data_IF_601552479688
#
_entry.id   IF_601552479688
#
_cell.length_a   1.000
_cell.length_b   1.000
_cell.length_c   1.000
_cell.angle_alpha   90.00
_cell.angle_beta   90.00
_cell.angle_gamma   90.00
#
_symmetry.space_group_name_H-M   'P 1'
#
loop_
_entity.id
_entity.type
_entity.pdbx_description
1 polymer ?
#
# COMPACT_ATOMS: atom_id res chain seq x y z
N UNK A 1 35.04 -13.96 25.62
CA UNK A 1 34.57 -12.83 24.35
C UNK A 1 33.22 -13.40 24.14
N UNK A 2 32.49 -12.96 25.26
CA UNK A 2 30.75 -12.53 24.78
C UNK A 2 30.47 -12.42 23.06
N UNK A 3 30.02 -13.37 22.20
CA UNK A 3 29.63 -13.09 20.86
C UNK A 3 28.47 -12.18 21.07
N UNK A 4 28.47 -10.89 20.69
CA UNK A 4 27.62 -10.11 20.57
C UNK A 4 26.17 -11.28 19.43
N UNK A 5 25.19 -11.18 20.04
CA UNK A 5 23.81 -11.63 19.56
C UNK A 5 23.65 -10.54 18.66
N UNK A 6 23.33 -10.73 17.70
CA UNK A 6 23.01 -9.80 16.38
C UNK A 6 21.29 -10.28 16.25
N UNK A 7 20.84 -8.84 16.98
CA UNK A 7 19.45 -8.40 17.03
C UNK A 7 19.10 -8.71 15.48
N UNK A 8 17.77 -9.56 15.33
CA UNK A 8 17.02 -9.86 13.49
C UNK A 8 15.77 -8.81 13.46
N UNK A 9 15.33 -8.28 13.00
CA UNK A 9 14.29 -7.89 12.60
C UNK A 9 13.68 -7.93 11.71
N UNK A 10 12.31 -8.06 11.30
CA UNK A 10 11.46 -8.56 10.54
C UNK A 10 10.23 -7.53 10.41
N UNK A 11 10.42 -6.61 9.15
CA UNK A 11 9.60 -5.71 8.83
C UNK A 11 9.19 -5.95 7.56
N UNK A 12 7.51 -6.46 8.11
CA UNK A 12 6.72 -6.56 6.56
C UNK A 12 5.57 -5.20 6.41
N UNK A 13 6.19 -5.17 5.10
CA UNK A 13 5.28 -3.80 4.59
C UNK A 13 4.69 -4.11 3.20
N UNK A 14 3.81 -3.12 2.99
CA UNK A 14 3.36 -3.03 1.55
C UNK A 14 4.43 -3.50 0.34
N UNK A 15 3.89 -3.32 -0.90
CA UNK A 15 4.80 -3.67 -1.91
C UNK A 15 5.54 -2.45 -2.91
N UNK A 16 5.06 -1.52 -2.50
CA UNK A 16 6.04 -0.05 -2.61
C UNK A 16 6.82 0.43 -2.04
N UNK A 17 7.00 0.34 -0.85
CA UNK A 17 7.70 0.15 0.19
C UNK A 17 8.72 -0.06 0.10
N UNK A 18 9.27 -1.22 -0.70
CA UNK A 18 9.92 -1.96 -0.67
C UNK A 18 11.38 -1.09 -1.24
N UNK A 19 11.88 0.11 -2.37
CA UNK A 19 12.66 0.93 -2.56
C UNK A 19 12.92 1.77 -2.19
N UNK A 20 11.74 2.14 -1.14
CA UNK A 20 12.33 2.60 0.12
C UNK A 20 13.20 1.99 1.28
N UNK A 21 12.77 1.08 1.47
CA UNK A 21 13.30 0.17 2.47
C UNK A 21 14.64 -0.29 2.05
N UNK A 22 14.95 -0.01 0.65
CA UNK A 22 16.07 -0.67 0.28
C UNK A 22 17.28 0.55 1.17
N UNK A 23 17.04 2.21 0.79
CA UNK A 23 17.73 3.01 0.65
C UNK A 23 17.99 3.27 2.68
N UNK A 24 16.68 3.39 3.12
CA UNK A 24 16.35 3.17 4.63
C UNK A 24 17.18 2.44 5.41
N UNK A 25 17.20 1.39 5.10
CA UNK A 25 17.88 0.12 5.91
C UNK A 25 19.21 0.66 6.32
N UNK A 26 19.89 0.61 5.04
CA UNK A 26 21.09 0.68 5.60
C UNK A 26 21.79 1.98 6.48
N UNK A 27 21.03 2.96 6.00
CA UNK A 27 21.52 4.10 7.58
C UNK A 27 20.73 3.85 8.38
N UNK A 28 19.56 3.49 8.60
CA UNK A 28 18.97 2.45 9.91
C UNK A 28 20.12 2.29 10.74
N UNK A 29 21.23 0.71 9.97
CA UNK A 29 21.75 0.15 10.52
C UNK A 29 22.92 0.31 11.12
N UNK A 30 23.32 1.85 10.66
CA UNK A 30 24.70 2.76 10.61
C UNK A 30 24.07 3.40 11.78
N UNK A 31 23.20 4.41 11.87
CA UNK A 31 23.02 4.95 13.03
C UNK A 31 22.66 4.08 14.21
N UNK A 32 21.67 2.92 14.20
CA UNK A 32 22.14 1.79 15.43
C UNK A 32 23.45 1.25 15.84
N UNK A 33 24.18 0.97 14.97
CA UNK A 33 25.44 0.87 15.20
C UNK A 33 26.52 1.92 15.90
N UNK A 34 26.11 3.02 15.68
CA UNK A 34 27.02 4.44 16.17
C UNK A 34 26.47 4.26 17.43
N UNK A 35 24.60 4.42 17.53
CA UNK A 35 24.15 4.95 19.13
C UNK A 35 23.95 3.74 20.47
N UNK A 36 23.44 2.19 19.76
CA UNK A 36 24.11 1.26 20.61
C UNK A 36 25.05 0.46 20.65
N UNK A 37 26.02 0.92 19.52
CA UNK A 37 27.31 -0.27 19.45
C UNK A 37 27.03 -2.14 19.11
N UNK A 38 25.59 -1.85 18.62
CA UNK A 38 25.45 -3.33 17.91
C UNK A 38 25.08 -3.37 16.77
N UNK A 39 25.29 -4.42 16.07
CA UNK A 39 25.01 -5.12 14.48
C UNK A 39 22.95 -5.32 14.77
N UNK A 40 22.46 -5.09 13.66
CA UNK A 40 21.07 -5.28 13.96
C UNK A 40 21.12 -5.47 11.84
N UNK A 41 20.12 -6.72 12.04
CA UNK A 41 19.94 -7.88 10.90
C UNK A 41 18.70 -7.31 10.37
N UNK A 42 18.32 -6.15 9.48
CA UNK A 42 16.65 -5.92 9.06
C UNK A 42 16.49 -7.27 7.81
N UNK A 43 15.02 -8.12 8.11
CA UNK A 43 14.45 -8.67 7.34
C UNK A 43 13.35 -8.17 6.65
N UNK A 44 12.91 -8.28 5.23
CA UNK A 44 11.91 -7.69 4.73
C UNK A 44 10.96 -8.47 3.85
N UNK A 45 9.55 -8.93 3.80
CA UNK A 45 8.94 -9.21 3.75
C UNK A 45 8.17 -8.06 2.98
N UNK A 46 7.83 -8.33 1.26
CA UNK A 46 6.95 -6.93 1.07
C UNK A 46 6.23 -8.03 0.18
N UNK A 47 4.96 -7.14 0.16
CA UNK A 47 3.46 -8.05 -0.93
C UNK A 47 2.00 -6.93 -0.84
N UNK A 48 1.44 -7.15 -1.63
CA UNK A 48 -0.09 -6.47 -1.39
C UNK A 48 -0.38 -6.40 0.56
N UNK A 49 -0.59 -4.92 0.74
CA UNK A 49 -1.18 -4.38 2.08
C UNK A 49 -1.71 -5.52 2.77
N UNK A 50 -3.12 -6.12 2.25
CA UNK A 50 -3.78 -6.91 2.89
C UNK A 50 -3.61 -8.13 2.75
N UNK A 51 -2.64 -8.73 2.23
CA UNK A 51 -2.14 -9.98 1.89
C UNK A 51 -0.92 -10.39 2.73
N UNK A 52 0.01 -9.11 3.49
CA UNK A 52 0.66 -9.17 4.48
C UNK A 52 0.06 -9.21 5.71
N UNK A 53 -0.94 -7.96 5.79
CA UNK A 53 -2.03 -8.16 6.91
C UNK A 53 -2.11 -9.36 7.72
N UNK A 54 -2.71 -10.52 6.64
CA UNK A 54 -3.17 -11.69 6.42
C UNK A 54 -1.50 -12.82 7.06
N UNK A 55 -0.73 -12.20 6.62
CA UNK A 55 0.39 -13.43 7.01
C UNK A 55 0.66 -13.24 8.15
N UNK A 56 0.78 -11.93 8.81
CA UNK A 56 1.15 -11.47 10.06
C UNK A 56 0.03 -11.86 11.25
N UNK A 57 -1.04 -11.84 10.82
CA UNK A 57 -2.54 -12.70 11.74
C UNK A 57 -2.39 -13.67 11.65
N UNK A 58 -2.21 -14.27 10.65
CA UNK A 58 -1.93 -16.16 10.31
C UNK A 58 -0.34 -16.71 11.34
N UNK A 59 0.50 -15.60 11.97
CA UNK A 59 1.38 -16.29 12.44
C UNK A 59 2.75 -15.84 11.80
N UNK A 60 3.11 -15.12 11.41
CA UNK A 60 4.29 -14.84 10.57
C UNK A 60 4.26 -13.43 11.53
N UNK A 61 5.82 -13.73 12.14
CA UNK A 61 6.29 -13.11 13.33
C UNK A 61 7.03 -12.11 13.10
N UNK A 62 6.28 -10.82 13.09
CA UNK A 62 6.93 -9.61 12.68
C UNK A 62 7.02 -8.77 13.54
N UNK A 63 8.40 -7.91 13.75
CA UNK A 63 8.40 -7.15 14.44
C UNK A 63 8.45 -5.85 14.18
N UNK A 64 7.87 -5.35 12.78
CA UNK A 64 7.64 -3.79 12.78
C UNK A 64 6.43 -3.88 11.40
N UNK A 65 5.79 -3.63 11.35
CA UNK A 65 4.28 -3.65 10.17
C UNK A 65 4.30 -2.26 9.96
N UNK A 66 4.35 -2.26 8.43
CA UNK A 66 4.63 -0.55 7.80
C UNK A 66 3.02 -1.34 6.37
N UNK A 67 2.27 -0.59 6.88
CA UNK A 67 0.68 -0.70 6.07
C UNK A 67 0.42 0.33 5.42
N UNK A 68 -0.37 0.40 4.31
CA UNK A 68 -0.65 1.35 3.27
C UNK A 68 -2.04 2.26 3.36
N UNK A 69 -2.43 1.43 4.61
CA UNK A 69 -3.79 1.92 4.82
C UNK A 69 -4.10 1.60 6.38
N UNK A 70 -4.72 2.58 7.43
CA UNK A 70 -4.77 2.48 8.93
C UNK A 70 -5.41 1.26 9.07
N UNK A 71 -6.37 0.87 8.02
CA UNK A 71 -7.88 0.06 8.76
C UNK A 71 -7.17 -1.57 8.44
N UNK A 72 -5.87 -1.93 7.90
CA UNK A 72 -4.79 -3.16 7.90
C UNK A 72 -4.37 -3.15 9.33
N UNK A 73 -3.92 -1.92 9.81
CA UNK A 73 -2.87 -1.73 11.33
C UNK A 73 -4.32 -1.86 12.44
N UNK A 74 -5.29 -1.59 12.50
CA UNK A 74 -6.40 -1.37 12.94
C UNK A 74 -6.97 -2.86 13.44
N UNK A 75 -7.01 -3.69 12.04
CA UNK A 75 -7.24 -5.57 11.93
C UNK A 75 -5.97 -5.96 12.93
N UNK A 76 -4.81 -5.95 12.87
CA UNK A 76 -3.85 -6.46 13.72
C UNK A 76 -3.89 -6.15 15.01
N UNK A 77 -4.80 -4.72 15.87
CA UNK A 77 -4.96 -4.39 16.48
C UNK A 77 -6.44 -5.19 17.42
N UNK A 78 -7.39 -5.36 16.59
CA UNK A 78 -8.28 -6.06 17.02
C UNK A 78 -7.91 -7.88 17.28
N UNK A 79 -6.65 -8.11 16.63
CA UNK A 79 -5.92 -9.36 16.79
C UNK A 79 -5.46 -9.59 18.35
N UNK A 80 -4.86 -8.18 18.90
CA UNK A 80 -4.03 -8.32 19.54
C UNK A 80 -2.65 -7.96 19.73
N UNK A 81 -2.27 -8.22 17.82
CA UNK A 81 -0.70 -8.02 17.88
C UNK A 81 -0.09 -6.73 17.53
N UNK A 82 -0.67 -5.43 17.28
CA UNK A 82 -0.76 -4.12 17.75
C UNK A 82 -1.50 -3.78 19.10
N UNK A 83 -0.74 -3.02 19.50
CA UNK A 83 -1.00 -2.08 20.74
C UNK A 83 -2.49 -1.14 20.03
N UNK A 84 -3.84 -1.30 20.73
CA UNK A 84 -4.82 -0.41 20.18
C UNK A 84 -4.60 1.24 19.98
N UNK A 85 -3.70 1.82 20.77
CA UNK A 85 -3.29 3.10 20.57
C UNK A 85 -2.20 3.25 20.20
N UNK A 86 -2.05 2.45 18.49
CA UNK A 86 -0.85 2.77 17.99
C UNK A 86 -0.45 3.90 17.35
N UNK A 87 -1.75 4.29 16.91
CA UNK A 87 -1.78 5.55 16.27
C UNK A 87 -1.19 7.03 17.09
N UNK A 88 -1.15 6.82 18.67
CA UNK A 88 -1.28 7.99 19.11
C UNK A 88 0.38 7.75 20.14
N UNK A 89 1.16 6.61 19.91
CA UNK A 89 2.44 6.21 20.01
C UNK A 89 3.55 7.00 19.08
N UNK A 90 2.93 7.24 18.08
CA UNK A 90 4.08 7.72 16.97
C UNK A 90 3.91 8.88 16.07
N UNK A 91 4.37 10.23 15.71
CA UNK A 91 3.76 11.34 14.92
C UNK A 91 2.87 10.74 13.83
N UNK A 92 1.87 11.51 13.52
CA UNK A 92 0.87 11.95 12.51
C UNK A 92 0.45 10.60 12.67
N UNK A 93 -0.22 10.73 13.64
CA UNK A 93 -0.58 9.46 13.69
C UNK A 93 -0.68 7.77 13.35
N UNK A 94 1.21 7.41 13.18
CA UNK A 94 1.68 6.45 12.65
C UNK A 94 1.89 6.56 11.39
N UNK A 95 1.88 7.59 10.99
CA UNK A 95 1.57 8.21 9.27
C UNK A 95 2.75 8.85 8.79
N UNK A 96 4.20 7.92 8.24
CA UNK A 96 5.23 8.94 8.37
C UNK A 96 5.47 9.72 6.89
N UNK A 97 4.68 9.20 6.19
CA UNK A 97 3.95 10.06 4.83
C UNK A 97 2.96 9.76 4.02
N UNK A 98 2.12 10.83 3.05
CA UNK A 98 1.25 10.60 2.40
C UNK A 98 1.36 10.45 1.13
N UNK A 99 0.54 9.88 0.29
CA UNK A 99 0.04 9.95 -0.82
C UNK A 99 -0.86 9.95 -1.93
N UNK A 100 -0.95 10.14 -2.90
CA UNK A 100 -2.54 9.78 -3.83
C UNK A 100 -2.16 9.17 -4.84
N UNK A 101 -3.50 9.03 -5.53
CA UNK A 101 -3.69 8.18 -6.16
C UNK A 101 -3.69 9.03 -7.96
N UNK A 102 -2.79 8.27 -8.59
CA UNK A 102 -2.36 9.64 -10.17
C UNK A 102 -2.77 8.04 -11.18
N UNK A 103 -3.11 8.49 -12.58
CA UNK A 103 -2.76 7.90 -13.86
C UNK A 103 -1.29 7.91 -14.36
N UNK A 104 -0.65 6.73 -14.50
CA UNK A 104 0.14 7.27 -15.42
C UNK A 104 -0.29 6.26 -16.77
N UNK A 105 0.50 7.46 -17.86
CA UNK A 105 -0.16 6.56 -19.13
C UNK A 105 0.76 6.81 -19.79
N UNK A 106 1.01 6.16 -21.09
CA UNK A 106 2.56 6.03 -22.18
C UNK A 106 2.45 7.38 -22.18
N UNK A 107 3.92 7.73 -22.47
CA UNK A 107 4.77 8.90 -23.08
C UNK A 107 3.85 9.34 -24.54
N UNK A 108 3.82 10.82 -23.98
CA UNK A 108 3.19 11.82 -24.81
C UNK A 108 1.50 11.54 -24.89
N UNK A 109 1.05 10.46 -24.23
CA UNK A 109 -0.90 10.45 -23.62
C UNK A 109 -1.35 10.21 -24.86
N UNK A 110 -1.61 8.95 -25.90
CA UNK A 110 -1.71 9.12 -26.96
C UNK A 110 -3.66 8.88 -26.90
N UNK A 111 -3.76 8.92 -25.92
CA UNK A 111 -4.95 8.31 -26.06
C UNK A 111 -5.97 9.72 -24.95
N UNK A 112 -5.32 10.66 -24.84
CA UNK A 112 -5.44 12.30 -24.20
C UNK A 112 -5.99 11.76 -23.12
N UNK A 113 -5.80 10.74 -21.95
CA UNK A 113 -6.64 10.87 -20.45
C UNK A 113 -5.97 11.74 -19.64
N UNK A 114 -6.98 12.10 -18.86
CA UNK A 114 -6.64 13.56 -18.12
C UNK A 114 -7.91 13.19 -17.18
N UNK A 115 -8.87 12.65 -17.13
CA UNK A 115 -9.38 12.35 -15.62
C UNK A 115 -10.02 11.18 -15.84
N UNK A 116 -10.67 10.93 -14.30
CA UNK A 116 -11.65 9.52 -14.37
C UNK A 116 -12.89 9.00 -15.19
N UNK A 117 -13.46 9.97 -15.68
CA UNK A 117 -14.44 9.96 -17.09
C UNK A 117 -13.58 9.43 -18.15
N UNK A 118 -11.97 9.49 -18.27
CA UNK A 118 -11.82 9.15 -19.96
C UNK A 118 -11.24 7.93 -19.40
N UNK A 119 -10.94 7.33 -18.14
CA UNK A 119 -10.44 5.53 -18.12
C UNK A 119 -11.78 4.72 -18.47
N UNK A 120 -12.94 4.84 -18.41
CA UNK A 120 -14.42 4.43 -18.41
C UNK A 120 -15.30 4.26 -19.58
N UNK A 121 -14.12 4.92 -20.43
CA UNK A 121 -14.97 4.84 -21.83
C UNK A 121 -14.63 3.77 -22.88
N UNK A 122 -15.71 2.97 -23.60
CA UNK A 122 -15.28 2.12 -24.45
C UNK A 122 -14.01 2.45 -25.31
N UNK A 123 -13.26 1.03 -25.13
CA UNK A 123 -11.94 1.08 -26.15
C UNK A 123 -10.99 1.26 -25.56
N UNK A 124 -11.15 1.58 -24.32
CA UNK A 124 -9.85 2.19 -22.60
C UNK A 124 -9.67 0.74 -22.22
N UNK A 125 -8.08 0.35 -22.46
CA UNK A 125 -8.33 -0.49 -20.80
C UNK A 125 -7.07 -0.05 -19.90
N UNK A 126 -7.31 -0.46 -18.48
CA UNK A 126 -6.64 -0.01 -17.80
C UNK A 126 -5.92 -1.61 -16.91
N UNK A 127 -4.71 -1.39 -16.45
CA UNK A 127 -4.17 -1.74 -15.35
C UNK A 127 -4.57 -1.62 -13.75
N UNK A 128 -5.12 -2.36 -13.06
CA UNK A 128 -5.07 -1.92 -11.65
C UNK A 128 -4.87 -2.96 -10.58
N UNK A 129 -4.10 -2.37 -9.66
CA UNK A 129 -3.86 -3.28 -8.52
C UNK A 129 -5.40 -4.02 -8.02
N UNK A 130 -4.94 -5.08 -7.59
CA UNK A 130 -6.61 -5.84 -7.34
C UNK A 130 -7.30 -5.32 -5.89
N UNK A 131 -8.09 -5.13 -6.09
CA UNK A 131 -8.47 -4.34 -4.54
C UNK A 131 -8.89 -5.13 -3.56
N UNK A 132 -9.14 -6.40 -3.65
CA UNK A 132 -9.18 -7.50 -2.67
C UNK A 132 -8.24 -7.56 -1.48
N UNK A 133 -6.88 -7.90 -2.40
CA UNK A 133 -5.47 -8.51 -2.03
C UNK A 133 -4.29 -6.89 -2.01
N UNK A 134 -5.05 -5.60 -2.30
CA UNK A 134 -4.06 -4.50 -2.32
C UNK A 134 -4.69 -3.43 -1.55
N UNK A 135 -3.92 -2.63 -0.96
CA UNK A 135 -4.20 -1.52 -0.41
C UNK A 135 -4.21 -0.50 -1.38
N UNK A 136 -3.47 -0.39 -2.56
CA UNK A 136 -3.30 0.94 -3.63
C UNK A 136 -5.14 0.11 -4.73
N UNK A 137 -5.07 -0.71 -4.61
CA UNK A 137 -6.47 -1.65 -5.03
C UNK A 137 -7.90 -0.64 -4.58
N UNK A 138 -7.74 -0.91 -3.00
CA UNK A 138 -9.00 -0.36 -2.36
C UNK A 138 -8.82 1.09 -2.55
N UNK A 139 -7.70 1.89 -2.77
CA UNK A 139 -7.56 3.07 -3.01
C UNK A 139 -7.78 3.77 -4.31
N UNK A 140 -7.65 3.06 -5.39
CA UNK A 140 -8.33 3.34 -6.53
C UNK A 140 -9.86 2.47 -6.52
N UNK A 141 -10.15 1.66 -5.90
CA UNK A 141 -11.44 1.58 -5.31
C UNK A 141 -12.21 2.84 -5.41
N UNK A 142 -12.03 3.40 -3.94
CA UNK A 142 -12.85 4.76 -3.30
C UNK A 142 -12.53 5.74 -3.94
N UNK A 143 -11.11 6.25 -4.53
CA UNK A 143 -11.04 7.16 -5.49
C UNK A 143 -11.65 7.40 -6.69
N UNK A 144 -12.52 6.32 -7.38
CA UNK A 144 -13.13 6.01 -8.32
C UNK A 144 -14.80 6.17 -7.74
N UNK A 145 -14.87 5.35 -6.77
CA UNK A 145 -16.38 5.70 -6.29
C UNK A 145 -16.59 7.10 -5.86
N UNK A 146 -15.47 8.34 -5.54
CA UNK A 146 -15.37 9.38 -4.50
C UNK A 146 -15.70 10.15 -5.15
N UNK A 147 -14.72 9.89 -6.90
CA UNK A 147 -15.08 10.86 -8.11
C UNK A 147 -16.83 10.89 -8.28
N UNK A 148 -17.15 9.54 -8.68
CA UNK A 148 -18.44 9.75 -9.23
C UNK A 148 -19.35 9.87 -8.34
N UNK A 149 -19.35 10.27 -7.19
CA UNK A 149 -20.36 10.91 -5.65
C UNK A 149 -19.91 12.52 -5.87
N UNK A 150 -19.04 12.67 -6.84
CA UNK A 150 -18.97 14.00 -6.67
C UNK A 150 -19.33 14.78 -7.68
N UNK A 151 -20.13 14.19 -9.18
CA UNK A 151 -20.22 14.39 -10.24
C UNK A 151 -21.95 14.72 -9.75
N UNK A 152 -22.58 15.61 -10.69
CA UNK A 152 -23.97 16.37 -10.34
C UNK A 152 -24.99 15.02 -10.38
N UNK A 153 -25.72 15.02 -9.48
CA UNK A 153 -26.39 13.90 -9.35
C UNK A 153 -25.79 12.69 -9.02
N UNK A 154 -24.18 12.99 -8.13
CA UNK A 154 -24.07 11.63 -7.73
C UNK A 154 -24.73 11.11 -6.73
N UNK A 155 -24.75 9.77 -6.14
CA UNK A 155 -25.12 8.73 -5.79
C UNK A 155 -24.13 7.32 -5.43
N UNK A 156 -24.99 6.47 -4.85
CA UNK A 156 -24.37 5.22 -4.34
C UNK A 156 -24.86 4.40 -5.93
N UNK A 157 -25.89 4.22 -6.40
CA UNK A 157 -25.62 3.79 -7.42
C UNK A 157 -25.33 4.56 -8.50
N UNK A 158 -24.58 5.67 -8.83
CA UNK A 158 -24.05 6.11 -10.04
C UNK A 158 -22.28 5.72 -9.91
N UNK A 159 -21.78 6.28 -8.43
CA UNK A 159 -20.96 5.27 -7.75
C UNK A 159 -20.52 3.84 -8.39
N UNK A 160 -22.13 2.91 -8.28
CA UNK A 160 -21.22 1.40 -8.63
C UNK A 160 -21.20 1.53 -9.47
N UNK A 161 -22.10 2.16 -10.53
CA UNK A 161 -22.30 1.56 -12.51
C UNK A 161 -20.51 2.51 -12.32
N UNK A 162 -20.35 3.39 -12.11
CA UNK A 162 -19.10 4.13 -12.66
C UNK A 162 -17.74 3.02 -12.10
N UNK A 163 -17.77 2.60 -11.07
CA UNK A 163 -16.54 1.62 -10.95
C UNK A 163 -16.88 0.10 -11.76
N UNK A 164 -17.96 -0.26 -11.75
CA UNK A 164 -18.60 -1.38 -12.78
C UNK A 164 -17.80 -1.22 -14.06
N UNK A 165 -18.27 -0.23 -14.74
CA UNK A 165 -17.60 0.25 -16.14
C UNK A 165 -15.58 0.21 -15.99
N UNK A 166 -15.16 1.01 -14.87
CA UNK A 166 -13.44 1.05 -14.62
C UNK A 166 -13.12 -0.53 -14.51
N UNK A 167 -14.14 -1.29 -13.62
CA UNK A 167 -13.68 -2.27 -13.34
C UNK A 167 -13.72 -3.48 -15.05
N UNK A 168 -14.43 -3.21 -15.67
CA UNK A 168 -14.59 -3.72 -17.07
C UNK A 168 -13.71 -3.58 -17.53
N UNK A 169 -13.55 -2.16 -17.89
CA UNK A 169 -12.09 -1.91 -18.75
C UNK A 169 -10.88 -2.32 -18.49
N UNK A 170 -10.79 -2.81 -17.02
CA UNK A 170 -9.58 -3.68 -16.82
C UNK A 170 -9.36 -4.88 -16.65
N UNK A 171 -8.52 -5.44 -17.93
CA UNK A 171 -8.38 -6.68 -18.65
C UNK A 171 -7.54 -7.81 -17.30
N UNK A 172 -6.60 -6.56 -16.52
CA UNK A 172 -5.64 -7.43 -15.85
C UNK A 172 -5.53 -6.28 -14.57
N UNK A 173 -5.85 -7.90 -13.54
CA UNK A 173 -5.63 -7.29 -12.04
C UNK A 173 -4.57 -7.35 -11.56
N UNK A 174 -3.42 -6.56 -11.15
CA UNK A 174 -1.93 -6.48 -10.94
C UNK A 174 -1.97 -6.75 -9.16
N UNK A 175 -1.06 -7.72 -8.83
CA UNK A 175 -0.37 -8.05 -7.50
C UNK A 175 -0.14 -6.74 -6.47
N UNK A 176 0.33 -5.59 -7.17
CA UNK A 176 0.19 -4.73 -6.35
C UNK A 176 0.30 -3.30 -7.03
N UNK A 177 0.84 -2.34 -6.75
CA UNK A 177 0.42 -0.91 -7.59
C UNK A 177 2.20 -0.67 -7.66
N UNK A 178 3.38 -1.22 -8.13
CA UNK A 178 4.51 -1.45 -8.65
C UNK A 178 4.46 -2.39 -9.88
N UNK A 179 3.52 -3.46 -9.35
CA UNK A 179 3.07 -4.69 -10.71
C UNK A 179 2.31 -3.88 -11.77
N UNK A 180 1.34 -3.04 -10.95
CA UNK A 180 0.32 -2.36 -11.81
C UNK A 180 1.57 -1.30 -12.77
N UNK A 181 2.18 -0.65 -12.30
CA UNK A 181 3.00 0.37 -13.50
C UNK A 181 3.95 -0.33 -14.27
N UNK A 182 4.25 -1.29 -13.91
CA UNK A 182 5.30 -2.05 -14.67
C UNK A 182 5.07 -3.15 -16.23
N UNK A 183 3.55 -3.58 -15.96
CA UNK A 183 2.76 -4.25 -16.91
C UNK A 183 2.33 -3.01 -17.96
#
# INVERSE_FOLDING_TARGET
>A
LALAQSVSLLNVSYDVARDFYKDYNPMFQKHWKAVAGETIELKQSHAGSSKQVRAVADGLDADVVTMNQASDVDFLAEKGLVAKDYARRFPNNASPYTSTMVFIVRKGNPKALRDWSDVVKPGIQVVLPHPKNTGNGRYTYLAAWGYALRQPGGNDRTAQDFVSRLLKNAPLFAAGGRDAATT
#
